data_IF_409804667524
#
_entry.id   IF_409804667524
#
_cell.length_a   1.000
_cell.length_b   1.000
_cell.length_c   1.000
_cell.angle_alpha   90.00
_cell.angle_beta   90.00
_cell.angle_gamma   90.00
#
_symmetry.space_group_name_H-M   'P 1'
#
loop_
_entity.id
_entity.type
_entity.pdbx_description
1 polymer ?
#
# COMPACT_ATOMS: atom_id res chain seq x y z
N UNK A 1 13.50 3.55 -16.90
CA UNK A 1 12.69 3.55 -18.15
C UNK A 1 11.76 4.98 -18.17
N UNK A 2 10.60 4.47 -17.28
CA UNK A 2 9.38 5.80 -17.57
C UNK A 2 10.15 7.12 -17.22
N UNK A 3 10.90 7.61 -15.82
CA UNK A 3 12.06 8.49 -15.89
C UNK A 3 12.73 9.54 -17.21
N UNK A 4 13.15 8.36 -18.09
CA UNK A 4 14.33 8.30 -19.15
C UNK A 4 13.55 9.26 -20.46
N UNK A 5 11.95 9.08 -21.04
CA UNK A 5 11.44 9.39 -21.44
C UNK A 5 10.54 10.12 -20.90
N UNK A 6 10.50 10.82 -19.87
CA UNK A 6 9.43 11.46 -19.67
C UNK A 6 7.76 11.20 -18.89
N UNK A 7 7.52 10.40 -18.92
CA UNK A 7 6.72 9.20 -18.95
C UNK A 7 6.01 9.78 -17.08
N UNK A 8 4.66 9.37 -17.46
CA UNK A 8 4.08 9.32 -16.02
C UNK A 8 3.91 8.36 -15.83
N UNK A 9 3.75 7.39 -14.43
CA UNK A 9 3.34 6.47 -13.36
C UNK A 9 1.98 6.54 -13.25
N UNK A 10 1.10 5.69 -13.52
CA UNK A 10 0.17 5.70 -12.83
C UNK A 10 -0.40 4.41 -11.88
N UNK A 11 0.33 4.00 -10.92
CA UNK A 11 0.13 3.00 -9.96
C UNK A 11 -0.80 2.81 -9.99
N UNK A 12 -1.39 1.37 -9.78
CA UNK A 12 -2.51 0.76 -8.97
C UNK A 12 -2.32 -0.06 -7.49
N UNK A 13 -3.49 -0.41 -6.51
CA UNK A 13 -3.29 -0.65 -5.66
C UNK A 13 -2.84 0.36 -4.56
N UNK A 14 -2.13 1.16 -4.69
CA UNK A 14 -1.71 2.00 -3.32
C UNK A 14 -2.38 2.10 -1.87
N UNK A 15 -3.53 1.30 -2.15
CA UNK A 15 -3.99 1.15 -0.76
C UNK A 15 -3.74 -0.38 -0.44
N UNK A 16 -2.81 -0.91 -0.71
CA UNK A 16 -2.64 -2.62 -0.58
C UNK A 16 -4.18 -3.38 -0.98
N UNK A 17 -4.82 -3.02 -1.69
CA UNK A 17 -6.35 -3.61 -1.94
C UNK A 17 -7.25 -3.26 -0.98
N UNK A 18 -7.05 -2.21 -0.57
CA UNK A 18 -8.05 -2.00 0.68
C UNK A 18 -7.56 -1.84 1.84
N UNK A 19 -6.45 -2.99 1.82
CA UNK A 19 -6.32 -3.42 3.44
C UNK A 19 -5.19 -2.83 4.24
N UNK A 20 -4.93 -1.49 3.98
CA UNK A 20 -4.78 -0.68 4.91
C UNK A 20 -6.38 -0.36 5.79
N UNK A 21 -6.17 -0.36 6.64
CA UNK A 21 -7.35 0.01 7.58
C UNK A 21 -6.91 0.30 9.08
N UNK A 22 -7.53 1.41 9.57
CA UNK A 22 -7.12 1.65 10.75
C UNK A 22 -7.44 0.51 11.75
N UNK A 23 -7.31 0.54 13.11
CA UNK A 23 -8.13 -0.20 14.01
C UNK A 23 -9.35 -0.20 14.55
N UNK A 24 -9.78 0.81 14.41
CA UNK A 24 -10.97 1.60 14.22
C UNK A 24 -11.96 0.91 13.20
N UNK A 25 -11.45 1.47 12.22
CA UNK A 25 -12.03 0.91 10.46
C UNK A 25 -12.60 -0.73 10.96
N UNK A 26 -11.10 -1.37 11.22
CA UNK A 26 -11.91 -2.62 10.88
C UNK A 26 -12.73 -3.44 12.39
N UNK A 27 -12.45 -2.40 13.51
CA UNK A 27 -13.78 -3.17 14.10
C UNK A 27 -14.69 -2.73 13.99
N UNK A 28 -14.93 -1.50 13.35
CA UNK A 28 -16.25 -1.15 12.57
C UNK A 28 -17.17 -2.17 11.42
N UNK A 29 -16.17 -2.57 10.92
CA UNK A 29 -16.18 -3.41 9.60
C UNK A 29 -16.68 -4.74 10.15
N UNK A 30 -15.88 -5.38 11.37
CA UNK A 30 -16.43 -6.61 12.00
C UNK A 30 -17.51 -6.85 13.01
N UNK A 31 -17.66 -5.31 13.44
CA UNK A 31 -19.25 -4.84 14.61
C UNK A 31 -20.55 -5.21 13.32
N UNK A 32 -20.39 -4.99 12.11
CA UNK A 32 -21.24 -4.53 10.91
C UNK A 32 -21.33 -6.44 9.97
N UNK A 33 -20.37 -7.45 10.45
CA UNK A 33 -20.20 -8.28 9.45
C UNK A 33 -19.57 -8.33 8.33
N UNK A 34 -18.94 -7.24 8.06
CA UNK A 34 -17.75 -6.93 6.92
C UNK A 34 -16.83 -7.41 7.21
N UNK A 35 -16.05 -7.73 6.16
CA UNK A 35 -14.62 -8.50 6.12
C UNK A 35 -14.30 -7.41 5.04
N UNK A 36 -12.94 -7.90 4.63
CA UNK A 36 -12.44 -6.94 3.79
C UNK A 36 -12.41 -7.57 2.43
N UNK A 37 -12.76 -6.94 1.69
CA UNK A 37 -12.70 -7.46 -0.17
C UNK A 37 -11.45 -8.48 -0.54
N UNK A 38 -11.65 -9.30 -1.19
CA UNK A 38 -9.96 -9.80 -1.67
C UNK A 38 -10.43 -10.70 -2.70
N UNK A 39 -9.93 -10.37 -3.38
CA UNK A 39 -9.71 -11.34 -5.07
C UNK A 39 -8.69 -12.41 -5.17
N UNK A 40 -7.48 -12.25 -4.16
CA UNK A 40 -6.87 -13.62 -3.75
C UNK A 40 -6.82 -13.29 -2.60
N UNK A 41 -6.62 -14.24 -1.37
CA UNK A 41 -6.27 -14.53 -0.02
C UNK A 41 -7.12 -13.85 1.07
N UNK A 42 -6.87 -13.87 1.99
CA UNK A 42 -7.48 -14.05 3.49
C UNK A 42 -8.70 -12.65 3.35
N UNK A 43 -9.97 -12.71 4.19
CA UNK A 43 -10.22 -11.77 4.26
C UNK A 43 -10.10 -10.80 5.53
N UNK A 44 -9.19 -10.94 6.64
CA UNK A 44 -8.13 -10.17 7.64
C UNK A 44 -7.27 -9.66 7.19
N UNK A 45 -6.62 -8.68 8.04
CA UNK A 45 -5.15 -8.29 7.63
C UNK A 45 -4.32 -9.25 8.10
N UNK A 46 -3.09 -8.98 7.35
CA UNK A 46 -1.89 -9.90 7.48
C UNK A 46 -1.07 -9.40 9.15
N UNK A 47 0.06 -9.77 9.42
CA UNK A 47 0.47 -9.02 10.74
C UNK A 47 1.43 -7.89 9.82
N UNK A 48 1.86 -8.02 8.25
CA UNK A 48 2.21 -6.72 8.22
C UNK A 48 1.91 -5.78 7.71
N UNK A 49 0.93 -6.23 7.20
CA UNK A 49 -0.88 -4.98 6.83
C UNK A 49 -0.97 -4.41 7.99
N UNK A 50 -1.28 -5.01 9.43
CA UNK A 50 -1.37 -4.67 10.62
C UNK A 50 -0.30 -3.50 11.07
N UNK A 51 0.72 -4.01 11.04
CA UNK A 51 1.96 -2.75 11.30
C UNK A 51 1.62 -1.60 10.22
N UNK A 52 1.69 -1.70 8.53
CA UNK A 52 1.72 -0.72 7.91
C UNK A 52 0.77 0.04 8.46
N UNK A 53 -0.17 -0.47 8.28
CA UNK A 53 -1.67 0.30 8.93
C UNK A 53 -1.40 1.35 9.85
N UNK A 54 -0.91 0.55 11.24
CA UNK A 54 -0.77 1.57 12.27
C UNK A 54 0.60 2.77 12.19
N UNK A 55 1.56 2.21 11.23
CA UNK A 55 2.67 3.46 10.86
C UNK A 55 1.89 4.37 10.05
N UNK A 56 0.60 3.86 8.56
CA UNK A 56 -0.02 4.92 8.21
C UNK A 56 -0.77 5.94 9.14
N UNK A 57 -1.49 5.08 10.39
CA UNK A 57 -2.26 6.01 11.60
C UNK A 57 -1.38 6.63 12.05
N UNK A 58 0.02 6.48 12.45
CA UNK A 58 0.84 7.51 12.76
C UNK A 58 1.03 8.66 12.25
N UNK A 59 1.63 8.51 11.45
CA UNK A 59 2.10 9.46 10.38
C UNK A 59 0.43 10.90 10.09
N UNK A 60 -0.70 9.66 9.76
CA UNK A 60 -1.75 10.81 9.76
C UNK A 60 -2.04 11.28 10.99
N UNK A 61 -1.69 11.58 12.10
CA UNK A 61 -1.90 12.33 12.90
C UNK A 61 -1.04 13.28 12.74
N UNK A 62 0.31 12.99 12.47
CA UNK A 62 1.19 14.14 12.89
C UNK A 62 1.01 15.22 11.59
N UNK A 63 0.32 14.75 10.47
CA UNK A 63 -0.82 15.74 9.53
C UNK A 63 -2.10 15.92 9.87
N UNK A 64 -2.50 16.24 11.09
CA UNK A 64 -3.76 16.37 11.55
C UNK A 64 -4.72 15.68 10.93
N UNK A 65 -4.92 14.49 10.11
CA UNK A 65 -5.95 13.72 9.54
C UNK A 65 -5.91 12.42 10.69
N UNK A 66 -6.96 11.83 10.22
CA UNK A 66 -7.38 10.27 10.59
C UNK A 66 -7.06 8.78 9.23
N UNK A 67 -7.02 9.87 8.39
CA UNK A 67 -6.82 8.87 6.78
C UNK A 67 -5.95 8.06 6.61
N UNK A 68 -5.53 6.98 6.28
CA UNK A 68 -4.42 6.22 6.88
C UNK A 68 -4.26 5.64 5.21
N UNK A 69 -5.79 6.02 4.31
CA UNK A 69 -5.04 5.76 2.99
C UNK A 69 -4.75 7.33 1.93
N UNK A 70 -5.20 8.00 2.81
CA UNK A 70 -4.49 9.55 2.29
C UNK A 70 -2.94 9.63 2.38
N UNK A 71 -2.50 9.28 3.55
CA UNK A 71 -1.25 8.86 4.06
C UNK A 71 -0.31 7.49 2.79
N UNK A 72 -0.97 7.15 2.62
CA UNK A 72 -0.57 5.79 1.43
C UNK A 72 -0.58 6.62 0.01
N UNK A 73 -1.44 7.32 -0.58
CA UNK A 73 -1.34 7.52 -1.74
C UNK A 73 -0.41 8.77 -1.63
N UNK A 74 -0.30 9.54 -0.48
CA UNK A 74 0.58 10.87 -0.41
C UNK A 74 2.37 10.19 -1.19
N UNK A 75 2.38 9.07 0.28
CA UNK A 75 3.77 7.95 -0.15
C UNK A 75 4.04 7.86 -1.25
N UNK A 76 3.01 7.36 -1.94
CA UNK A 76 3.32 6.98 -3.35
C UNK A 76 3.76 8.02 -4.33
N UNK A 77 2.68 9.01 -4.24
CA UNK A 77 2.93 10.70 -5.07
C UNK A 77 4.69 11.03 -4.62
N UNK A 78 4.71 10.67 -3.47
CA UNK A 78 6.36 11.39 -3.11
C UNK A 78 7.57 10.80 -4.15
N UNK A 79 7.22 9.45 -4.51
CA UNK A 79 8.29 8.94 -4.96
C UNK A 79 9.45 9.34 -5.97
N UNK A 80 8.27 10.45 -7.02
CA UNK A 80 8.65 10.87 -7.93
C UNK A 80 7.59 11.86 -8.18
N UNK A 81 8.43 12.74 -9.58
CA UNK A 81 7.69 14.22 -10.06
C UNK A 81 6.17 14.18 -10.49
N UNK A 82 6.29 12.51 -11.77
CA UNK A 82 5.13 11.98 -12.33
C UNK A 82 4.54 10.91 -12.07
N UNK A 83 3.69 10.74 -10.78
CA UNK A 83 3.23 9.87 -10.63
C UNK A 83 1.90 10.42 -9.82
N UNK A 84 1.10 9.52 -10.45
CA UNK A 84 -0.69 9.86 -10.36
C UNK A 84 -1.72 8.56 -10.35
N UNK A 85 -1.08 8.47 -8.71
CA UNK A 85 -1.75 6.52 -8.15
C UNK A 85 -3.47 7.26 -8.43
N UNK A 86 -3.46 5.69 -9.04
CA UNK A 86 -5.27 5.09 -9.09
C UNK A 86 -6.01 5.09 -7.65
N UNK A 87 -7.03 6.26 -7.80
CA UNK A 87 -7.63 6.08 -6.47
C UNK A 87 -9.09 5.56 -6.33
N UNK A 88 -9.27 4.55 -5.78
CA UNK A 88 -10.65 3.77 -5.71
C UNK A 88 -11.54 4.01 -4.59
N UNK A 89 -12.35 4.11 -4.20
CA UNK A 89 -13.51 3.79 -3.18
C UNK A 89 -14.94 3.48 -3.66
N UNK A 90 -15.22 2.77 -2.60
CA UNK A 90 -17.17 2.35 -2.65
C UNK A 90 -18.04 3.61 -2.16
N UNK A 91 -17.72 4.58 -1.56
CA UNK A 91 -18.85 5.75 -1.23
C UNK A 91 -17.94 6.71 -1.40
N UNK A 92 -18.93 8.10 -1.26
CA UNK A 92 -18.24 9.58 -1.34
C UNK A 92 -17.20 10.21 -0.30
N UNK A 93 -17.57 9.65 0.53
CA UNK A 93 -16.77 9.64 1.88
C UNK A 93 -15.02 9.14 1.76
N UNK A 94 -14.89 8.33 0.94
CA UNK A 94 -13.27 7.80 0.36
C UNK A 94 -13.01 8.59 -0.53
N UNK A 95 -14.14 8.79 -1.40
CA UNK A 95 -13.62 9.75 -2.29
C UNK A 95 -12.85 11.31 -1.64
N UNK A 96 -13.43 11.40 -0.62
CA UNK A 96 -13.45 12.72 0.12
C UNK A 96 -12.26 12.62 0.98
N UNK A 97 -11.94 11.25 1.38
CA UNK A 97 -10.76 11.46 2.46
C UNK A 97 -9.22 11.39 1.46
N UNK A 98 -9.45 10.34 0.06
CA UNK A 98 -8.40 10.60 -0.52
C UNK A 98 -7.82 11.46 -0.99
N UNK A 99 -8.80 12.73 -1.67
CA UNK A 99 -8.66 14.05 -2.02
C UNK A 99 -7.54 14.38 -0.67
N UNK A 100 -7.95 14.31 0.29
CA UNK A 100 -7.16 15.03 1.33
C UNK A 100 -5.73 14.56 1.04
N UNK A 101 -5.09 13.51 0.39
CA UNK A 101 -3.78 13.19 -0.37
C UNK A 101 -2.99 14.23 -0.70
N UNK A 102 -3.99 14.81 -1.34
CA UNK A 102 -2.90 15.72 -2.57
C UNK A 102 -2.93 17.33 -1.77
N UNK A 103 -2.66 17.50 -0.56
CA UNK A 103 -2.65 18.45 1.01
C UNK A 103 -1.90 18.04 1.44
N UNK A 104 -0.78 16.96 1.45
CA UNK A 104 0.17 16.07 2.60
C UNK A 104 1.53 15.96 1.89
N UNK A 105 2.21 16.93 2.16
CA UNK A 105 3.49 16.52 1.90
C UNK A 105 4.58 15.51 2.98
N UNK A 106 4.65 14.60 2.95
CA UNK A 106 5.62 13.71 4.06
C UNK A 106 6.70 14.16 3.91
N UNK A 107 7.03 14.12 4.73
CA UNK A 107 8.75 14.81 5.64
C UNK A 107 9.55 13.16 5.00
N UNK A 108 10.69 13.66 4.73
CA UNK A 108 11.86 12.61 4.45
C UNK A 108 11.82 11.73 5.88
N UNK A 109 11.85 12.20 7.12
CA UNK A 109 11.66 11.03 8.53
C UNK A 109 10.13 10.35 8.36
N UNK A 110 9.09 11.33 8.09
CA UNK A 110 7.73 9.99 7.84
C UNK A 110 8.24 9.13 6.37
N UNK A 111 8.75 9.41 5.59
CA UNK A 111 9.30 8.43 4.30
C UNK A 111 9.82 7.41 5.39
N UNK A 112 11.13 8.00 5.74
CA UNK A 112 12.22 6.69 6.01
C UNK A 112 11.40 6.10 7.20
N UNK A 113 10.50 6.38 7.91
CA UNK A 113 9.97 5.93 9.14
C UNK A 113 9.00 4.73 8.39
N UNK A 114 8.31 5.05 7.42
CA UNK A 114 7.01 4.33 6.80
C UNK A 114 7.97 2.64 6.08
N UNK A 115 9.21 3.36 5.28
CA UNK A 115 9.68 2.31 4.79
C UNK A 115 10.32 1.13 6.22
N UNK A 116 10.87 1.72 6.76
CA UNK A 116 11.81 0.30 8.39
C UNK A 116 10.39 0.04 8.89
N UNK A 117 9.19 -0.09 8.78
CA UNK A 117 7.99 -0.79 9.53
C UNK A 117 7.81 -2.35 9.21
N UNK A 118 8.32 -2.85 8.30
CA UNK A 118 8.03 -3.89 7.51
C UNK A 118 9.90 -3.74 6.80
N UNK A 119 10.47 -5.56 7.22
CA UNK A 119 11.68 -5.76 6.06
C UNK A 119 11.65 -5.30 4.63
N UNK A 120 12.18 -5.02 3.63
CA UNK A 120 11.73 -4.91 2.18
C UNK A 120 12.03 -6.13 1.53
N UNK A 121 10.85 -6.43 1.06
CA UNK A 121 10.48 -7.70 -0.04
C UNK A 121 10.76 -7.03 -1.61
N UNK A 122 12.23 -7.67 -1.68
CA UNK A 122 12.43 -7.60 -3.58
C UNK A 122 11.35 -8.31 -4.40
N UNK A 123 10.66 -8.90 -3.88
CA UNK A 123 9.68 -9.24 -5.02
C UNK A 123 9.59 -9.55 -6.02
N UNK A 124 8.53 -9.35 -7.37
CA UNK A 124 8.46 -9.69 -8.48
C UNK A 124 9.32 -7.92 -9.27
N UNK A 125 10.12 -8.82 -10.42
CA UNK A 125 10.71 -10.06 -11.26
C UNK A 125 11.23 -11.12 -10.15
N UNK A 126 11.88 -10.53 -9.22
CA UNK A 126 13.28 -11.94 -9.02
C UNK A 126 12.47 -12.94 -8.52
N UNK A 127 11.78 -13.14 -8.09
CA UNK A 127 11.02 -13.82 -7.08
C UNK A 127 9.95 -15.11 -8.37
N UNK A 128 10.23 -14.19 -9.95
CA UNK A 128 9.66 -15.14 -10.85
C UNK A 128 10.90 -15.57 -11.39
N UNK A 129 11.94 -14.53 -12.14
CA UNK A 129 13.05 -14.94 -12.38
C UNK A 129 14.11 -16.26 -12.00
N UNK A 130 14.30 -15.97 -10.63
CA UNK A 130 14.97 -17.35 -9.86
C UNK A 130 13.99 -18.19 -10.04
N UNK A 131 13.25 -18.60 -9.63
CA UNK A 131 12.25 -19.56 -9.19
C UNK A 131 12.43 -20.54 -10.99
N UNK A 132 12.49 -19.53 -12.46
CA UNK A 132 12.56 -20.45 -13.26
C UNK A 132 13.95 -20.85 -13.58
N UNK A 133 14.56 -20.08 -12.77
CA UNK A 133 16.49 -20.52 -13.47
C UNK A 133 16.54 -21.37 -12.29
N UNK A 134 16.07 -22.15 -11.73
CA UNK A 134 16.21 -22.92 -10.94
C UNK A 134 15.29 -24.13 -11.27
N UNK A 135 13.88 -23.77 -11.56
CA UNK A 135 13.81 -25.44 -12.29
C UNK A 135 13.86 -25.66 -13.77
N UNK A 136 14.55 -24.53 -14.26
CA UNK A 136 14.92 -24.81 -15.54
C UNK A 136 16.58 -25.51 -15.29
N UNK A 137 16.91 -25.42 -14.09
CA UNK A 137 18.44 -26.07 -13.66
C UNK A 137 18.03 -27.14 -13.04
N UNK A 138 17.68 -27.11 -12.00
CA UNK A 138 17.42 -28.70 -11.31
C UNK A 138 15.85 -29.59 -11.13
N UNK A 139 15.01 -29.25 -12.35
CA UNK A 139 13.90 -29.55 -12.54
C UNK A 139 13.01 -29.69 -11.23
N UNK A 140 11.44 -29.77 -11.98
CA UNK A 140 10.39 -29.98 -10.61
C UNK A 140 10.61 -30.98 -9.91
N UNK A 141 11.58 -31.84 -9.04
CA UNK A 141 11.61 -33.08 -8.39
C UNK A 141 12.10 -32.61 -7.28
N UNK A 142 12.06 -31.72 -6.87
CA UNK A 142 13.01 -31.61 -5.15
C UNK A 142 12.71 -29.97 -4.49
N UNK A 143 10.28 -30.14 -4.40
CA UNK A 143 10.24 -29.37 -3.41
C UNK A 143 8.91 -29.83 -2.66
#
# INVERSE_FOLDING_TARGET
MARHFGMALAPWDVMGGGRFQSKKAMEERRKNGECIRSFVGASEQTDAEIKISEALAKVAEEHGTESVTAIAIAYVRSKAKNVFPSVEGGKIEDLKENIKALSIDLTPDNIKYLENVVPFDIGFPNTFIVLNSLTQKYGTNNV
#
